data_IF_607553109005
#
_entry.id   IF_607553109005
#
_cell.length_a   1.000
_cell.length_b   1.000
_cell.length_c   1.000
_cell.angle_alpha   90.00
_cell.angle_beta   90.00
_cell.angle_gamma   90.00
#
_symmetry.space_group_name_H-M   'P 1'
#
loop_
_entity.id
_entity.type
_entity.pdbx_description
1 polymer ?
#
# COMPACT_ATOMS: atom_id res chain seq x y z
N UNK A 1 -12.86 17.45 -15.48
CA UNK A 1 -13.74 15.95 -14.40
C UNK A 1 -12.68 15.26 -14.33
N UNK A 2 -12.57 14.64 -12.78
CA UNK A 2 -12.11 13.12 -12.16
C UNK A 2 -12.66 12.35 -12.58
N UNK A 3 -11.28 10.94 -13.54
CA UNK A 3 -12.30 10.13 -13.66
C UNK A 3 -12.05 9.14 -13.03
N UNK A 4 -12.48 8.20 -11.77
CA UNK A 4 -12.62 7.53 -11.01
C UNK A 4 -11.07 6.40 -11.17
N UNK A 5 -10.96 6.24 -12.29
CA UNK A 5 -9.74 5.10 -12.42
C UNK A 5 -8.54 5.96 -12.57
N UNK A 6 -8.59 7.35 -12.41
CA UNK A 6 -7.35 8.04 -11.78
C UNK A 6 -6.87 8.01 -10.34
N UNK A 7 -7.82 7.62 -9.48
CA UNK A 7 -7.62 7.73 -8.69
C UNK A 7 -7.04 6.79 -8.04
N UNK A 8 -6.20 7.28 -6.97
CA UNK A 8 -5.02 6.27 -5.93
C UNK A 8 -4.96 6.76 -4.58
N UNK A 9 -4.41 5.75 -3.89
CA UNK A 9 -4.52 5.66 -2.39
C UNK A 9 -2.91 5.22 -2.21
N UNK A 10 -2.06 6.35 -1.11
CA UNK A 10 -0.80 6.18 -0.63
C UNK A 10 -1.18 4.72 0.29
N UNK A 11 -0.19 4.09 0.45
CA UNK A 11 -0.25 2.60 0.94
C UNK A 11 0.67 3.32 1.96
N UNK A 12 0.44 3.43 3.63
CA UNK A 12 1.19 3.40 4.52
C UNK A 12 1.80 2.47 5.20
N UNK A 13 2.94 2.67 5.98
CA UNK A 13 3.50 1.70 6.65
C UNK A 13 3.14 0.95 7.80
N UNK A 14 2.90 -0.12 8.09
CA UNK A 14 2.18 -0.44 9.20
C UNK A 14 2.88 -0.87 11.06
N UNK A 15 4.72 -0.29 10.04
CA UNK A 15 4.98 -0.37 11.74
C UNK A 15 5.04 1.15 12.00
N UNK A 16 5.69 2.01 11.40
CA UNK A 16 5.77 3.36 11.54
C UNK A 16 4.59 4.51 11.25
N UNK A 17 3.46 4.06 10.46
CA UNK A 17 2.42 4.63 10.18
C UNK A 17 2.86 5.97 8.78
N UNK A 18 4.68 5.84 8.39
CA UNK A 18 4.39 6.50 7.73
C UNK A 18 4.31 6.61 5.82
N UNK A 19 3.84 7.30 5.22
CA UNK A 19 3.49 7.41 4.06
C UNK A 19 4.50 6.51 3.01
N UNK A 20 4.63 5.33 2.40
CA UNK A 20 5.50 5.23 1.76
C UNK A 20 5.39 5.52 -0.01
N UNK A 21 6.31 4.74 -0.16
CA UNK A 21 6.06 5.21 -1.95
C UNK A 21 4.90 4.77 -2.83
N UNK A 22 4.54 3.30 -2.19
CA UNK A 22 3.21 2.52 -2.87
C UNK A 22 2.29 3.25 -3.34
N UNK A 23 1.39 3.26 -4.45
CA UNK A 23 0.09 3.89 -4.48
C UNK A 23 -0.70 2.76 -4.86
N UNK A 24 -1.77 2.56 -4.36
CA UNK A 24 -3.26 1.36 -4.67
C UNK A 24 -3.97 2.20 -5.56
N UNK A 25 -4.50 1.57 -6.52
CA UNK A 25 -5.44 1.92 -7.53
C UNK A 25 -6.57 0.77 -7.65
N UNK A 26 -7.81 1.58 -8.15
CA UNK A 26 -8.84 0.77 -7.93
C UNK A 26 -8.93 -0.52 -8.34
N UNK A 27 -7.96 -0.91 -9.47
CA UNK A 27 -7.95 -2.37 -9.91
C UNK A 27 -6.92 -3.37 -9.09
N UNK A 28 -5.53 -2.82 -8.29
CA UNK A 28 -4.32 -3.35 -7.92
C UNK A 28 -4.93 -4.32 -6.77
N UNK A 29 -4.54 -4.99 -7.38
CA UNK A 29 -4.28 -6.34 -6.40
C UNK A 29 -3.00 -6.86 -6.04
N UNK A 30 -2.85 -7.20 -4.77
CA UNK A 30 -1.38 -6.97 -4.26
C UNK A 30 -1.30 -8.60 -3.28
N UNK A 31 -1.07 -9.43 -3.65
CA UNK A 31 -1.01 -10.61 -2.66
C UNK A 31 0.48 -10.89 -2.15
N UNK A 32 0.94 -11.08 -0.56
CA UNK A 32 2.28 -11.34 -0.15
C UNK A 32 3.35 -10.41 -0.98
N UNK A 33 2.69 -9.16 -1.05
CA UNK A 33 3.79 -8.19 -1.57
C UNK A 33 4.62 -7.31 -0.43
N UNK A 34 5.82 -7.70 -0.70
CA UNK A 34 7.15 -7.09 0.31
C UNK A 34 7.06 -5.48 0.41
N UNK A 35 6.43 -4.64 1.01
CA UNK A 35 6.14 -3.41 1.47
C UNK A 35 7.57 -2.80 2.44
N UNK A 36 8.74 -2.31 1.93
CA UNK A 36 9.85 -1.86 2.31
C UNK A 36 9.67 -0.14 2.58
N UNK A 37 9.58 0.00 4.17
CA UNK A 37 9.48 1.38 4.19
C UNK A 37 10.87 2.36 4.47
N UNK A 38 11.19 3.11 4.03
CA UNK A 38 12.28 3.47 3.87
C UNK A 38 12.26 4.76 5.21
N UNK A 39 11.25 4.64 5.79
CA UNK A 39 11.43 5.60 6.97
C UNK A 39 12.06 4.98 8.20
N UNK A 40 11.21 3.96 8.68
CA UNK A 40 11.53 3.43 9.37
C UNK A 40 12.64 1.90 9.53
N UNK A 41 12.47 1.39 7.74
CA UNK A 41 13.92 0.57 7.24
C UNK A 41 13.54 -0.78 7.37
N UNK A 42 12.51 -0.78 7.95
CA UNK A 42 11.70 -2.73 7.67
C UNK A 42 10.70 -2.54 6.66
N UNK A 43 10.70 -4.41 6.45
CA UNK A 43 10.07 -4.41 4.96
C UNK A 43 8.40 -5.69 5.80
N UNK A 44 7.78 -5.38 5.02
CA UNK A 44 6.49 -6.39 5.98
C UNK A 44 5.69 -6.81 4.53
N UNK A 45 5.39 -8.48 4.38
CA UNK A 45 4.71 -8.37 3.74
C UNK A 45 2.65 -7.85 3.92
N UNK A 46 2.74 -7.80 3.25
CA UNK A 46 1.07 -7.29 2.95
C UNK A 46 0.19 -7.62 1.90
N UNK A 47 -1.06 -7.65 1.86
CA UNK A 47 -1.96 -7.66 1.27
C UNK A 47 -2.71 -6.63 0.79
N UNK A 48 -2.78 -6.44 -0.20
CA UNK A 48 -3.87 -5.10 -0.93
C UNK A 48 -4.98 -5.44 -1.95
N UNK A 49 -6.40 -4.71 -1.69
CA UNK A 49 -7.23 -5.22 -2.63
C UNK A 49 -8.38 -4.15 -2.74
N UNK A 50 -8.73 -3.58 -3.60
CA UNK A 50 -9.77 -2.10 -3.60
C UNK A 50 -9.54 -1.44 -2.62
N UNK A 51 -8.04 -1.22 -2.07
CA UNK A 51 -7.40 0.64 -0.92
C UNK A 51 -7.60 -0.29 0.54
N UNK A 52 -7.82 -1.62 0.43
CA UNK A 52 -7.87 -2.24 1.95
C UNK A 52 -6.35 -3.10 1.87
N UNK A 53 -5.79 -2.81 2.67
CA UNK A 53 -4.10 -2.82 2.88
C UNK A 53 -3.96 -3.96 4.44
N UNK A 54 -3.71 -5.03 4.48
CA UNK A 54 -3.85 -6.04 5.27
C UNK A 54 -2.16 -6.24 5.83
N UNK A 55 -1.81 -6.09 6.94
CA UNK A 55 -0.50 -6.50 7.27
C UNK A 55 -0.69 -8.57 7.35
N UNK A 56 0.67 -9.16 6.78
CA UNK A 56 0.91 -10.48 6.71
C UNK A 56 1.70 -10.64 7.78
N UNK A 57 1.84 -11.65 8.22
CA UNK A 57 2.73 -12.30 9.14
C UNK A 57 3.57 -13.74 8.99
#
# INVERSE_FOLDING_TARGET
MIDDSMRQEWVYCPVCGNKTRLKLREDTVLMHFPLFCPKCKKESLIDAKKYVVKEIK
#
